data_IF_276545267313
#
_entry.id   IF_276545267313
#
_cell.length_a   1.000
_cell.length_b   1.000
_cell.length_c   1.000
_cell.angle_alpha   90.00
_cell.angle_beta   90.00
_cell.angle_gamma   90.00
#
_symmetry.space_group_name_H-M   'P 1'
#
loop_
_entity.id
_entity.type
_entity.pdbx_description
1 polymer ?
#
# COMPACT_ATOMS: atom_id res chain seq x y z
N UNK A 1 -32.58 9.41 19.13
CA UNK A 1 -33.56 10.50 19.45
C UNK A 1 -33.58 10.65 21.10
N UNK A 2 -34.02 9.20 21.77
CA UNK A 2 -34.42 10.04 23.29
C UNK A 2 -33.32 10.16 24.15
N UNK A 3 -31.95 9.37 23.69
CA UNK A 3 -30.79 10.09 24.29
C UNK A 3 -30.27 11.29 23.96
N UNK A 4 -30.39 11.70 22.75
CA UNK A 4 -30.34 13.08 22.43
C UNK A 4 -31.10 14.21 22.81
N UNK A 5 -32.33 13.72 23.16
CA UNK A 5 -33.01 15.13 24.46
C UNK A 5 -32.75 14.78 26.09
N UNK A 6 -32.38 13.35 26.35
CA UNK A 6 -31.80 13.58 27.59
C UNK A 6 -30.51 14.14 28.16
N UNK A 7 -29.66 14.19 27.13
CA UNK A 7 -28.33 14.61 27.29
C UNK A 7 -28.16 16.28 26.50
N UNK A 8 -29.10 16.74 25.87
CA UNK A 8 -29.09 18.04 25.18
C UNK A 8 -28.46 17.67 24.32
N UNK A 9 -28.29 17.13 22.79
CA UNK A 9 -27.28 16.48 22.12
C UNK A 9 -27.80 17.25 21.05
N UNK A 10 -26.91 17.96 20.08
CA UNK A 10 -27.16 18.91 18.99
C UNK A 10 -27.70 17.97 18.14
N UNK A 11 -28.56 18.39 17.08
CA UNK A 11 -29.47 18.15 15.89
C UNK A 11 -27.99 17.46 15.06
N UNK A 12 -26.91 17.89 14.59
CA UNK A 12 -26.24 17.62 13.90
C UNK A 12 -25.30 16.69 14.36
N UNK A 13 -24.94 16.58 15.24
CA UNK A 13 -24.44 15.52 15.95
C UNK A 13 -25.23 13.81 16.01
N UNK A 14 -26.40 14.55 16.24
CA UNK A 14 -27.35 12.77 15.87
C UNK A 14 -27.08 12.68 14.66
N UNK A 15 -27.23 13.90 13.64
CA UNK A 15 -26.66 13.45 11.70
C UNK A 15 -25.20 12.34 11.63
N UNK A 16 -24.57 13.24 12.12
CA UNK A 16 -23.18 12.17 12.12
C UNK A 16 -23.33 11.53 12.53
N UNK A 17 -23.87 11.02 13.56
CA UNK A 17 -24.12 9.60 14.57
C UNK A 17 -24.54 8.53 13.87
N UNK A 18 -25.29 8.75 12.47
CA UNK A 18 -26.29 7.98 11.92
C UNK A 18 -25.38 7.63 11.01
N UNK A 19 -24.95 8.83 10.01
CA UNK A 19 -24.37 8.60 8.85
C UNK A 19 -23.19 7.64 8.75
N UNK A 20 -22.39 7.47 9.52
CA UNK A 20 -21.27 6.69 9.73
C UNK A 20 -19.99 7.47 8.43
N UNK A 21 -19.10 6.58 8.91
CA UNK A 21 -17.80 7.08 7.75
C UNK A 21 -17.55 8.49 7.58
N UNK A 22 -17.59 8.91 8.54
CA UNK A 22 -17.20 10.85 8.95
C UNK A 22 -15.71 10.88 8.62
N UNK A 23 -15.40 12.08 8.02
CA UNK A 23 -13.62 12.33 8.33
C UNK A 23 -13.58 12.56 9.49
N UNK A 24 -12.01 11.95 10.56
CA UNK A 24 -11.77 12.44 11.42
C UNK A 24 -11.89 13.74 11.84
N UNK A 25 -12.35 14.05 13.17
CA UNK A 25 -12.67 15.80 13.15
C UNK A 25 -12.84 15.70 14.91
N UNK A 26 -12.87 16.94 15.41
CA UNK A 26 -13.00 17.20 17.00
C UNK A 26 -13.60 18.65 16.76
N UNK A 27 -14.70 18.53 17.43
CA UNK A 27 -15.80 19.57 16.79
C UNK A 27 -16.31 20.00 17.98
N UNK A 28 -16.87 21.24 18.51
CA UNK A 28 -17.52 22.22 19.93
C UNK A 28 -19.06 22.55 19.22
N UNK A 29 -19.63 22.08 20.07
CA UNK A 29 -20.94 22.06 20.09
C UNK A 29 -21.69 22.81 21.40
N UNK A 30 -21.35 23.97 21.99
CA UNK A 30 -21.93 24.66 23.30
C UNK A 30 -20.53 23.81 24.05
N UNK A 31 -21.06 23.59 25.31
CA UNK A 31 -20.19 22.82 26.36
C UNK A 31 -19.94 21.32 26.01
N UNK A 32 -20.42 20.51 25.13
CA UNK A 32 -20.26 19.40 24.37
C UNK A 32 -18.82 19.29 23.51
N UNK A 33 -17.74 18.51 23.12
CA UNK A 33 -16.87 18.20 22.56
C UNK A 33 -17.45 17.10 21.96
N UNK A 34 -17.26 16.94 20.41
CA UNK A 34 -17.73 15.73 19.92
C UNK A 34 -15.86 15.24 19.11
N UNK A 35 -15.81 13.77 19.15
CA UNK A 35 -14.39 13.31 18.45
C UNK A 35 -15.17 12.13 17.36
N UNK A 36 -14.31 12.66 16.15
CA UNK A 36 -14.59 11.24 15.25
C UNK A 36 -13.39 10.81 14.95
N UNK A 37 -12.94 9.38 15.42
CA UNK A 37 -11.74 8.68 14.76
C UNK A 37 -12.19 7.78 14.01
N UNK A 38 -11.30 7.66 13.13
CA UNK A 38 -11.63 6.30 12.03
C UNK A 38 -10.58 5.34 12.94
N UNK A 39 -11.22 3.97 13.21
CA UNK A 39 -10.44 2.99 13.51
C UNK A 39 -9.86 1.90 12.33
N UNK A 40 -8.18 1.50 12.53
CA UNK A 40 -8.17 0.20 11.67
C UNK A 40 -7.38 -0.57 11.99
N UNK A 41 -7.53 -1.76 11.42
CA UNK A 41 -7.20 -3.25 11.75
C UNK A 41 -6.55 -4.07 10.69
N UNK A 42 -5.40 -4.38 10.94
CA UNK A 42 -4.42 -5.16 10.10
C UNK A 42 -5.00 -6.84 10.34
N UNK A 43 -5.37 -7.27 9.07
CA UNK A 43 -6.02 -8.77 9.07
C UNK A 43 -4.53 -9.17 8.58
N UNK A 44 -3.82 -10.60 9.35
CA UNK A 44 -3.25 -11.83 8.97
C UNK A 44 -4.07 -13.17 9.01
N UNK A 45 -4.83 -13.15 7.64
CA UNK A 45 -5.10 -14.46 7.66
C UNK A 45 -4.52 -14.86 6.66
N UNK A 46 -3.42 -16.08 7.40
CA UNK A 46 -2.71 -16.84 6.26
C UNK A 46 -3.27 -17.78 5.31
N UNK A 47 -4.59 -16.91 4.79
CA UNK A 47 -5.09 -17.92 3.75
C UNK A 47 -5.83 -16.40 2.73
N UNK A 48 -4.90 -15.49 2.98
CA UNK A 48 -4.90 -14.39 1.47
C UNK A 48 -4.75 -14.81 0.43
N UNK A 49 -5.88 -15.39 -0.10
CA UNK A 49 -6.21 -15.64 -1.75
C UNK A 49 -5.93 -13.96 -2.15
N UNK A 50 -5.44 -14.12 -3.07
CA UNK A 50 -5.02 -12.85 -3.81
C UNK A 50 -5.85 -11.31 -4.25
N UNK A 51 -7.03 -11.35 -3.49
CA UNK A 51 -8.10 -9.93 -3.48
C UNK A 51 -8.61 -9.58 -2.16
N UNK A 52 -7.79 -10.16 -0.94
CA UNK A 52 -8.52 -9.41 0.19
C UNK A 52 -7.99 -8.11 0.83
N UNK A 53 -8.70 -7.65 1.59
CA UNK A 53 -8.53 -6.41 1.96
C UNK A 53 -7.61 -6.42 3.29
N UNK A 54 -6.10 -6.51 2.96
CA UNK A 54 -5.47 -6.44 4.65
C UNK A 54 -5.81 -5.45 5.49
N UNK A 55 -6.77 -3.97 4.72
CA UNK A 55 -6.77 -3.46 5.66
C UNK A 55 -8.38 -3.26 6.31
N UNK A 56 -9.32 -3.37 7.58
CA UNK A 56 -10.60 -3.00 7.81
C UNK A 56 -10.55 -1.53 8.43
N UNK A 57 -11.03 -0.90 7.98
CA UNK A 57 -11.22 0.52 8.60
C UNK A 57 -12.64 0.26 9.40
N UNK A 58 -12.89 1.27 10.46
CA UNK A 58 -13.79 1.41 11.07
C UNK A 58 -14.06 2.31 12.00
N UNK A 59 -15.26 3.44 12.30
CA UNK A 59 -15.25 4.38 13.13
C UNK A 59 -15.47 4.29 14.53
N UNK A 60 -14.83 5.26 15.42
CA UNK A 60 -15.66 5.54 17.23
C UNK A 60 -15.94 7.08 17.16
N UNK A 61 -16.91 7.53 17.47
CA UNK A 61 -17.67 8.75 18.08
C UNK A 61 -17.83 8.79 19.30
N UNK A 62 -17.58 10.09 19.57
CA UNK A 62 -17.25 10.08 21.20
C UNK A 62 -18.03 11.45 21.63
N UNK A 63 -19.31 11.84 22.68
CA UNK A 63 -19.83 13.09 22.69
C UNK A 63 -19.38 13.09 23.93
N UNK A 64 -18.32 14.36 24.79
CA UNK A 64 -17.96 14.33 25.67
C UNK A 64 -18.18 15.62 26.27
N UNK A 65 -19.27 15.50 27.59
CA UNK A 65 -19.76 16.62 27.82
C UNK A 65 -19.22 16.59 29.42
N UNK A 66 -20.00 17.39 30.41
CA UNK A 66 -19.21 17.64 31.67
C UNK A 66 -18.91 16.88 32.74
N UNK A 67 -20.32 16.07 32.39
CA UNK A 67 -20.75 14.70 33.15
C UNK A 67 -20.87 13.08 32.55
N UNK A 68 -20.35 13.69 31.67
CA UNK A 68 -21.07 11.99 30.72
C UNK A 68 -19.86 11.68 29.59
N UNK A 69 -19.72 10.70 29.17
CA UNK A 69 -19.23 10.73 27.60
C UNK A 69 -20.39 9.58 26.76
N UNK A 70 -20.35 9.73 25.72
CA UNK A 70 -21.05 8.62 24.87
C UNK A 70 -20.20 8.12 23.77
N UNK A 71 -20.31 7.38 23.93
CA UNK A 71 -19.25 6.52 22.50
C UNK A 71 -20.12 5.53 21.53
N UNK A 72 -20.21 5.74 20.08
CA UNK A 72 -20.76 5.20 19.10
C UNK A 72 -19.83 4.34 18.17
N UNK A 73 -19.73 3.27 17.77
CA UNK A 73 -18.69 2.15 17.13
C UNK A 73 -19.72 1.87 16.00
N UNK A 74 -19.00 1.91 14.53
CA UNK A 74 -19.43 1.37 13.27
C UNK A 74 -18.19 0.97 13.34
N UNK A 75 -18.62 -0.60 12.38
CA UNK A 75 -17.65 -1.56 11.82
C UNK A 75 -16.16 -1.34 12.70
N UNK A 76 -16.49 -1.33 13.87
CA UNK A 76 -14.95 -1.73 15.00
C UNK A 76 -15.42 -2.17 16.22
N UNK A 77 -14.38 -3.04 16.90
CA UNK A 77 -14.44 -3.52 18.46
C UNK A 77 -13.85 -2.57 19.14
N UNK A 78 -13.58 -2.29 20.29
CA UNK A 78 -13.16 -1.31 21.19
C UNK A 78 -12.57 -2.71 22.48
N UNK A 79 -11.39 -2.94 23.13
CA UNK A 79 -11.79 -3.89 24.32
C UNK A 79 -12.06 -2.97 25.02
N UNK A 80 -12.37 -3.47 26.32
CA UNK A 80 -13.08 -3.00 27.48
C UNK A 80 -12.03 -2.31 28.43
N UNK A 81 -12.13 -0.92 27.69
CA UNK A 81 -11.26 0.27 28.73
C UNK A 81 -11.51 0.82 29.84
N UNK A 82 -12.91 0.30 30.15
CA UNK A 82 -13.40 0.89 31.76
C UNK A 82 -12.49 0.12 32.59
N UNK A 83 -12.00 -1.37 32.61
CA UNK A 83 -11.31 -1.81 33.79
C UNK A 83 -9.75 -0.81 33.99
N UNK A 84 -9.38 -0.68 32.46
CA UNK A 84 -7.97 0.27 33.08
C UNK A 84 -7.96 1.75 33.72
N UNK A 85 -9.49 2.64 33.47
CA UNK A 85 -10.24 3.39 34.16
C UNK A 85 -9.83 3.72 35.17
N UNK A 86 -10.91 2.25 35.76
CA UNK A 86 -11.39 1.88 37.07
C UNK A 86 -9.94 2.24 38.29
N UNK A 87 -9.14 1.49 37.53
CA UNK A 87 -7.75 0.99 38.28
C UNK A 87 -6.82 2.27 38.38
N UNK A 88 -7.13 3.14 37.39
CA UNK A 88 -6.14 4.08 36.69
C UNK A 88 -6.78 5.65 37.69
N UNK A 89 -6.77 5.49 39.76
CA UNK A 89 -7.38 6.68 40.17
C UNK A 89 -6.94 8.46 39.75
N UNK A 90 -5.95 8.63 39.51
CA UNK A 90 -5.27 9.15 39.00
C UNK A 90 -6.15 10.14 37.43
N UNK A 91 -6.16 8.89 36.38
CA UNK A 91 -7.01 9.40 35.38
C UNK A 91 -8.43 9.75 35.07
N UNK A 92 -8.81 8.28 35.85
CA UNK A 92 -10.51 8.50 36.13
C UNK A 92 -11.08 9.48 36.89
N UNK A 93 -9.89 10.14 37.47
CA UNK A 93 -10.23 11.78 38.56
C UNK A 93 -10.66 12.71 37.42
N UNK A 94 -10.05 12.85 36.58
CA UNK A 94 -10.47 14.28 35.19
C UNK A 94 -11.47 13.82 34.31
N UNK A 95 -12.27 12.86 34.98
CA UNK A 95 -13.91 13.09 34.42
C UNK A 95 -13.75 12.32 32.86
N UNK A 96 -15.17 12.82 31.85
CA UNK A 96 -15.45 12.01 31.00
C UNK A 96 -14.34 12.45 29.84
N UNK A 97 -13.76 13.27 29.48
CA UNK A 97 -12.62 14.02 28.72
C UNK A 97 -11.52 12.49 29.07
N UNK A 98 -11.43 11.91 30.20
CA UNK A 98 -9.90 11.09 30.41
C UNK A 98 -10.51 9.77 29.26
N UNK A 99 -11.93 9.01 29.35
CA UNK A 99 -12.47 8.13 28.77
C UNK A 99 -12.21 8.83 27.01
N UNK A 100 -12.10 9.74 27.23
CA UNK A 100 -12.13 9.87 25.30
C UNK A 100 -10.95 9.98 24.97
N UNK A 101 -9.97 10.67 25.81
CA UNK A 101 -8.29 10.49 25.95
C UNK A 101 -7.85 9.03 25.51
N UNK A 102 -8.43 8.22 26.67
CA UNK A 102 -8.14 6.59 26.24
C UNK A 102 -8.27 5.97 25.31
N UNK A 103 -9.46 6.17 24.76
CA UNK A 103 -10.33 5.41 23.80
C UNK A 103 -9.24 6.13 22.00
N UNK A 104 -8.84 7.43 22.26
CA UNK A 104 -8.11 8.15 21.08
C UNK A 104 -6.74 6.98 21.21
N UNK A 105 -5.87 6.91 22.43
CA UNK A 105 -4.41 6.74 22.80
C UNK A 105 -4.54 5.45 22.24
N UNK A 106 -5.69 4.67 22.65
CA UNK A 106 -6.09 3.11 22.32
C UNK A 106 -5.81 3.10 20.48
N UNK A 107 -6.42 3.49 19.96
CA UNK A 107 -6.92 3.78 18.71
C UNK A 107 -5.59 4.38 17.93
N UNK A 108 -4.42 5.18 18.71
CA UNK A 108 -3.63 5.53 17.87
C UNK A 108 -2.46 4.35 18.43
N UNK A 109 -2.11 3.99 18.88
CA UNK A 109 -1.14 3.00 19.71
C UNK A 109 -1.67 1.44 18.72
N UNK A 110 -3.04 1.24 18.23
CA UNK A 110 -3.21 0.47 17.07
C UNK A 110 -3.23 1.23 15.54
N UNK A 111 -2.85 2.12 15.42
CA UNK A 111 -2.26 2.81 14.33
C UNK A 111 -0.86 1.96 14.06
N UNK A 112 -0.08 2.89 15.35
CA UNK A 112 1.21 2.30 15.44
C UNK A 112 1.64 0.73 14.68
N UNK A 113 1.18 0.32 15.38
CA UNK A 113 1.16 -1.70 15.19
C UNK A 113 1.03 -1.91 13.94
N UNK A 114 0.09 -1.41 13.53
CA UNK A 114 -0.77 -1.93 12.01
C UNK A 114 0.50 -1.33 10.79
N UNK A 115 1.39 0.21 10.97
CA UNK A 115 2.48 0.92 10.53
C UNK A 115 3.54 -0.53 10.83
N UNK A 116 3.87 -0.96 11.61
CA UNK A 116 4.95 -1.92 11.83
C UNK A 116 4.59 -3.01 10.92
N UNK A 117 3.24 -3.91 10.64
CA UNK A 117 3.46 -4.59 9.65
C UNK A 117 2.99 -4.56 8.61
N UNK A 118 2.92 -3.42 8.21
CA UNK A 118 2.29 -2.55 6.80
C UNK A 118 3.99 -2.27 6.47
N UNK A 119 5.03 -2.16 7.68
CA UNK A 119 6.83 -1.95 7.04
C UNK A 119 6.97 -3.01 6.55
N UNK A 120 7.06 -3.66 7.43
CA UNK A 120 7.27 -5.44 7.09
C UNK A 120 6.87 -6.01 5.54
N UNK A 121 5.60 -5.51 5.22
CA UNK A 121 4.95 -5.84 4.37
C UNK A 121 6.19 -5.22 2.78
N UNK A 122 6.11 -4.16 3.70
CA UNK A 122 6.59 -3.33 2.00
C UNK A 122 8.12 -3.29 1.93
N UNK A 123 8.66 -4.04 3.33
CA UNK A 123 10.03 -4.53 2.87
C UNK A 123 10.33 -5.93 2.19
N UNK A 124 9.34 -6.59 2.42
CA UNK A 124 9.46 -7.93 1.80
C UNK A 124 9.08 -7.80 0.40
N UNK A 125 7.99 -7.15 -0.13
CA UNK A 125 7.93 -6.56 -1.35
C UNK A 125 8.68 -5.81 -2.33
N UNK A 126 9.73 -4.64 -1.79
CA UNK A 126 10.88 -4.44 -2.13
C UNK A 126 12.01 -5.38 -2.23
N UNK A 127 12.39 -6.45 -1.31
CA UNK A 127 13.00 -7.54 -2.10
C UNK A 127 12.31 -8.56 -2.94
N UNK A 128 11.15 -8.88 -3.26
CA UNK A 128 10.93 -9.20 -3.85
C UNK A 128 10.44 -8.57 -5.44
N UNK A 129 10.92 -7.38 -5.50
CA UNK A 129 10.67 -6.21 -7.04
C UNK A 129 12.15 -6.58 -7.21
N UNK A 130 13.48 -6.82 -6.32
CA UNK A 130 14.70 -6.21 -6.69
C UNK A 130 15.43 -7.65 -6.44
N UNK A 131 14.87 -8.83 -6.30
CA UNK A 131 15.31 -10.11 -6.59
C UNK A 131 15.37 -10.57 -8.10
N UNK A 132 16.89 -10.76 -7.95
CA UNK A 132 17.07 -11.19 -9.65
C UNK A 132 16.24 -12.98 -10.11
N UNK A 133 15.81 -12.47 -11.59
CA UNK A 133 14.93 -13.87 -12.06
C UNK A 133 13.73 -13.89 -11.70
N UNK A 134 13.01 -12.97 -10.38
CA UNK A 134 11.69 -13.54 -9.81
C UNK A 134 10.58 -12.66 -10.48
N UNK A 135 9.66 -12.79 -10.57
CA UNK A 135 8.09 -12.46 -11.58
C UNK A 135 7.75 -11.75 -10.95
N UNK A 136 7.87 -10.68 -11.28
CA UNK A 136 7.12 -8.94 -10.70
C UNK A 136 5.44 -9.03 -10.24
N UNK A 137 4.93 -9.22 -9.64
CA UNK A 137 3.62 -9.10 -9.50
C UNK A 137 3.32 -7.67 -8.74
N UNK A 138 3.27 -6.59 -10.06
CA UNK A 138 2.38 -5.40 -10.11
C UNK A 138 1.07 -5.28 -9.39
N UNK A 139 0.54 -6.84 -9.77
CA UNK A 139 -0.50 -5.65 -8.79
C UNK A 139 -0.89 -6.32 -7.67
N UNK A 140 0.38 -6.91 -6.75
CA UNK A 140 0.34 -6.95 -5.47
C UNK A 140 1.13 -5.45 -5.37
N UNK A 141 1.43 -4.97 -5.73
CA UNK A 141 1.99 -3.78 -5.08
C UNK A 141 0.69 -2.65 -5.29
N UNK A 142 -0.12 -2.54 -6.64
CA UNK A 142 -1.21 -1.69 -6.67
C UNK A 142 -2.28 -2.22 -5.02
N UNK A 143 -2.75 -3.32 -4.92
CA UNK A 143 -3.01 -4.03 -3.66
C UNK A 143 -2.25 -3.35 -2.52
N UNK A 144 -0.88 -3.00 -2.15
CA UNK A 144 -0.79 -2.66 -0.93
C UNK A 144 -0.99 -1.26 -1.12
N UNK A 145 -0.69 -0.52 -2.34
CA UNK A 145 -1.45 1.03 -2.33
C UNK A 145 -2.48 1.62 -2.15
N UNK A 146 -3.37 0.46 -2.48
CA UNK A 146 -4.74 0.44 -1.71
C UNK A 146 -4.95 0.83 -0.33
N UNK A 147 -4.43 -0.26 0.10
CA UNK A 147 -4.26 -0.25 1.76
C UNK A 147 -3.45 0.61 2.70
N UNK A 148 -2.40 0.98 2.01
CA UNK A 148 -1.96 2.16 2.25
C UNK A 148 -3.13 3.88 2.42
N UNK A 149 -3.14 3.68 1.00
CA UNK A 149 -4.46 4.69 1.26
C UNK A 149 -5.58 4.84 1.77
N UNK A 150 -5.88 3.97 2.19
CA UNK A 150 -7.33 3.18 3.30
C UNK A 150 -6.85 4.35 4.77
N UNK A 151 -5.20 3.15 4.65
CA UNK A 151 -4.74 4.17 5.82
C UNK A 151 -5.11 5.53 6.28
N UNK A 152 -4.16 6.14 5.14
CA UNK A 152 -3.88 7.51 5.31
C UNK A 152 -5.46 8.21 5.48
N UNK A 153 -6.47 7.81 4.95
CA UNK A 153 -8.05 8.51 5.15
C UNK A 153 -8.55 8.43 6.53
N UNK A 154 -7.59 7.37 7.34
CA UNK A 154 -7.56 7.44 9.32
C UNK A 154 -6.47 7.91 9.51
N UNK A 155 -5.83 8.42 9.19
CA UNK A 155 -4.54 8.87 9.89
C UNK A 155 -4.18 10.41 9.65
N UNK A 156 -4.21 10.81 8.55
CA UNK A 156 -3.75 11.79 8.10
C UNK A 156 -4.84 13.25 8.40
N UNK A 157 -6.21 13.23 8.52
CA UNK A 157 -7.09 14.14 9.16
C UNK A 157 -7.11 14.38 10.42
N UNK A 158 -6.59 13.23 11.39
CA UNK A 158 -6.70 12.95 13.09
C UNK A 158 -5.53 14.04 13.70
N UNK A 159 -4.23 13.98 12.98
CA UNK A 159 -3.35 15.19 14.07
C UNK A 159 -3.92 16.55 13.62
N UNK A 160 -4.04 17.01 12.34
CA UNK A 160 -4.63 18.47 12.55
C UNK A 160 -5.99 18.37 13.39
N UNK A 161 -6.53 17.38 13.00
CA UNK A 161 -8.34 17.67 14.11
C UNK A 161 -8.09 17.61 15.63
N UNK A 162 -7.23 17.14 16.02
CA UNK A 162 -6.82 17.19 17.55
C UNK A 162 -5.96 18.36 17.80
N UNK A 163 -4.80 18.63 17.23
CA UNK A 163 -4.65 20.07 17.45
C UNK A 163 -5.75 21.29 17.34
N UNK A 164 -6.57 21.14 15.81
CA UNK A 164 -7.51 22.17 16.42
C UNK A 164 -8.27 21.78 17.83
N UNK A 165 -8.66 21.01 17.57
CA UNK A 165 -9.60 20.82 19.17
C UNK A 165 -9.37 21.17 20.31
N UNK A 166 -7.72 20.64 20.59
CA UNK A 166 -6.86 21.02 21.84
C UNK A 166 -6.49 22.38 21.83
N UNK A 167 -6.39 23.39 20.66
CA UNK A 167 -6.47 24.86 20.40
C UNK A 167 -7.48 25.60 20.92
N UNK A 168 -8.51 25.24 20.13
CA UNK A 168 -9.62 26.18 20.73
C UNK A 168 -10.78 25.57 21.40
N UNK A 169 -10.59 24.49 22.18
CA UNK A 169 -11.16 24.47 23.55
C UNK A 169 -10.34 24.13 24.83
N UNK A 170 -9.32 24.82 24.90
CA UNK A 170 -8.69 25.11 26.65
C UNK A 170 -9.64 25.43 27.63
N UNK A 171 -11.20 25.31 27.30
CA UNK A 171 -11.72 25.38 28.80
C UNK A 171 -12.66 24.80 29.11
N UNK A 172 -13.16 23.89 27.68
CA UNK A 172 -13.30 22.45 28.49
C UNK A 172 -12.65 21.25 28.51
N UNK A 173 -11.04 21.60 27.99
CA UNK A 173 -10.14 20.30 28.77
C UNK A 173 -9.35 20.63 29.86
N UNK A 174 -8.90 20.17 30.35
CA UNK A 174 -8.34 20.26 32.00
C UNK A 174 -6.89 20.01 31.15
N UNK A 175 -5.67 20.94 31.70
CA UNK A 175 -4.59 20.91 31.29
C UNK A 175 -3.52 19.49 31.94
N UNK A 176 -4.23 18.38 32.42
CA UNK A 176 -3.68 16.87 32.30
C UNK A 176 -4.05 16.61 31.18
N UNK A 177 -5.54 16.44 30.37
CA UNK A 177 -5.67 15.37 29.55
C UNK A 177 -5.42 16.67 28.41
N UNK A 178 -5.11 18.15 27.92
CA UNK A 178 -4.78 18.19 27.19
C UNK A 178 -3.12 18.18 26.77
N UNK A 179 -2.78 17.75 27.99
CA UNK A 179 -1.40 16.73 27.94
C UNK A 179 -0.86 15.51 27.27
N UNK A 180 -2.02 14.98 27.74
CA UNK A 180 -2.23 13.30 27.18
C UNK A 180 -2.74 13.47 26.17
N UNK A 181 -3.65 14.29 25.43
CA UNK A 181 -4.19 14.50 24.11
C UNK A 181 -3.34 14.65 22.96
N UNK A 182 -2.05 15.77 23.56
CA UNK A 182 -0.84 16.13 22.65
C UNK A 182 -0.11 14.73 22.43
N UNK A 183 -0.36 14.23 23.36
CA UNK A 183 0.98 12.93 23.21
C UNK A 183 0.14 11.91 22.05
N UNK A 184 -1.12 11.77 22.22
CA UNK A 184 -2.08 11.09 21.04
C UNK A 184 -1.78 11.82 19.73
N UNK A 185 -1.93 13.09 19.73
CA UNK A 185 -1.82 13.78 18.67
C UNK A 185 -0.19 13.67 17.70
N UNK A 186 0.85 13.68 18.72
CA UNK A 186 2.16 13.96 18.10
C UNK A 186 2.41 11.96 17.68
N UNK A 187 1.92 11.13 18.29
CA UNK A 187 2.06 10.17 17.87
C UNK A 187 1.36 9.54 16.58
N UNK A 188 -0.10 10.13 16.93
CA UNK A 188 -1.17 10.35 15.13
C UNK A 188 0.08 11.19 14.19
N UNK A 189 0.73 12.01 14.18
CA UNK A 189 1.37 12.58 13.13
C UNK A 189 2.38 11.38 12.67
N UNK A 190 3.37 10.82 13.76
CA UNK A 190 4.50 10.00 13.27
C UNK A 190 3.54 8.71 12.69
N UNK A 191 2.58 8.46 12.63
CA UNK A 191 1.77 7.45 11.82
C UNK A 191 1.61 7.91 10.62
N UNK A 192 0.99 9.27 10.26
CA UNK A 192 0.79 9.90 9.19
C UNK A 192 1.88 9.69 8.27
N UNK A 193 3.26 10.19 9.00
CA UNK A 193 4.04 10.39 8.27
C UNK A 193 5.28 8.97 7.44
N UNK A 194 4.99 8.00 8.60
CA UNK A 194 5.36 6.74 7.79
C UNK A 194 4.44 5.73 6.80
N UNK A 195 3.40 6.37 6.66
CA UNK A 195 2.09 5.68 5.89
C UNK A 195 2.30 6.53 4.63
N UNK A 196 2.65 8.22 4.27
CA UNK A 196 3.44 8.72 3.49
C UNK A 196 4.54 8.01 2.96
N UNK A 197 4.86 7.93 3.94
CA UNK A 197 6.35 7.48 3.31
C UNK A 197 6.18 6.17 2.98
N UNK A 198 5.30 5.36 2.74
CA UNK A 198 5.04 3.80 2.27
C UNK A 198 4.69 4.08 1.02
N UNK A 199 3.61 4.52 0.70
CA UNK A 199 3.01 5.50 -0.65
C UNK A 199 4.55 5.87 -1.47
N UNK A 200 4.89 6.88 -1.28
CA UNK A 200 5.95 7.00 -1.96
C UNK A 200 6.96 5.71 -2.36
N UNK A 201 7.78 4.86 -1.29
CA UNK A 201 8.07 3.58 -1.28
C UNK A 201 7.22 2.62 -2.82
N UNK A 202 6.38 2.59 -2.37
CA UNK A 202 5.13 1.95 -3.59
C UNK A 202 5.25 2.44 -4.67
N UNK A 203 5.45 3.54 -4.99
CA UNK A 203 5.13 4.33 -5.55
C UNK A 203 6.97 4.33 -6.83
N UNK A 204 7.82 4.09 -6.34
CA UNK A 204 9.06 4.15 -6.67
C UNK A 204 9.54 2.56 -6.69
N UNK A 205 8.51 1.57 -6.21
CA UNK A 205 8.42 -0.06 -6.75
C UNK A 205 8.18 -0.39 -7.87
N UNK A 206 6.66 0.24 -8.41
CA UNK A 206 5.94 0.57 -8.95
C UNK A 206 6.90 0.83 -10.40
N UNK A 207 7.44 2.10 -10.64
CA UNK A 207 8.00 2.54 -11.51
C UNK A 207 9.59 1.77 -11.75
N UNK A 208 10.06 1.05 -11.04
CA UNK A 208 11.11 0.17 -10.77
C UNK A 208 11.06 -1.50 -11.59
N UNK A 209 9.56 -1.64 -11.42
CA UNK A 209 9.05 -2.87 -11.66
C UNK A 209 8.39 -3.10 -13.20
N UNK A 210 8.38 -1.49 -13.77
CA UNK A 210 7.57 -1.51 -14.95
C UNK A 210 8.67 -0.88 -16.05
N UNK A 211 10.04 -0.56 -15.20
CA UNK A 211 11.24 -0.04 -15.91
C UNK A 211 12.18 -2.19 -16.16
N UNK A 212 11.46 -2.65 -15.14
CA UNK A 212 12.65 -4.08 -15.10
C UNK A 212 11.58 -5.02 -16.18
N UNK A 213 10.17 -4.77 -16.14
CA UNK A 213 9.42 -5.47 -17.15
C UNK A 213 9.86 -4.75 -18.69
N UNK A 214 9.65 -3.69 -19.13
CA UNK A 214 11.16 -2.76 -20.25
C UNK A 214 11.93 -3.60 -20.76
N UNK A 215 12.85 -3.66 -19.31
CA UNK A 215 14.44 -4.08 -19.61
C UNK A 215 14.21 -5.70 -20.14
N UNK A 216 13.44 -6.69 -19.71
CA UNK A 216 13.34 -7.81 -20.05
C UNK A 216 12.88 -7.95 -21.30
N UNK A 217 11.59 -7.33 -21.53
CA UNK A 217 11.01 -7.64 -23.02
C UNK A 217 12.51 -6.79 -24.33
N UNK A 218 12.70 -5.88 -23.80
CA UNK A 218 13.90 -5.55 -24.80
C UNK A 218 15.35 -6.96 -24.94
N UNK A 219 15.39 -7.29 -23.57
CA UNK A 219 16.21 -8.54 -24.01
C UNK A 219 15.77 -9.85 -24.31
N UNK A 220 14.69 -9.89 -24.37
CA UNK A 220 13.63 -11.01 -24.72
C UNK A 220 13.83 -10.56 -26.61
N UNK A 221 13.56 -9.51 -26.79
CA UNK A 221 13.32 -9.33 -28.39
C UNK A 221 14.60 -9.42 -28.71
N UNK A 222 16.19 -8.72 -28.01
CA UNK A 222 17.30 -9.27 -29.21
C UNK A 222 17.27 -10.48 -29.03
N UNK A 223 16.71 -11.44 -28.09
CA UNK A 223 16.86 -13.07 -28.04
C UNK A 223 16.40 -13.40 -29.06
N UNK A 224 15.04 -13.25 -29.67
CA UNK A 224 13.84 -13.63 -30.59
C UNK A 224 14.64 -12.88 -32.23
N UNK A 225 15.24 -11.81 -32.26
CA UNK A 225 16.05 -11.68 -33.37
C UNK A 225 17.30 -12.29 -33.37
N UNK A 226 18.23 -12.26 -32.75
CA UNK A 226 19.32 -13.23 -33.00
C UNK A 226 18.89 -14.40 -33.40
N UNK A 227 17.72 -15.56 -32.81
CA UNK A 227 17.34 -16.79 -33.10
C UNK A 227 16.83 -16.54 -34.94
N UNK A 228 15.75 -15.64 -35.42
CA UNK A 228 15.58 -15.29 -36.47
C UNK A 228 16.49 -15.05 -37.59
N UNK A 229 17.57 -14.43 -36.74
CA UNK A 229 18.71 -13.85 -37.76
C UNK A 229 19.56 -15.29 -38.01
N UNK A 230 19.59 -16.56 -37.33
CA UNK A 230 20.35 -17.54 -36.95
C UNK A 230 19.56 -18.18 -38.04
N UNK A 231 18.86 -18.57 -38.10
CA UNK A 231 17.67 -19.25 -38.94
C UNK A 231 17.43 -18.27 -40.38
N UNK A 232 17.32 -17.20 -40.88
CA UNK A 232 17.22 -16.35 -42.44
C UNK A 232 18.15 -16.82 -43.30
N UNK A 233 20.15 -16.77 -42.53
CA UNK A 233 20.65 -16.96 -43.24
C UNK A 233 20.99 -18.15 -43.90
N UNK A 234 21.14 -19.30 -43.54
CA UNK A 234 20.75 -20.67 -44.27
C UNK A 234 19.72 -20.73 -45.17
N UNK A 235 18.62 -20.15 -44.90
CA UNK A 235 17.39 -20.39 -45.27
C UNK A 235 17.20 -19.42 -47.13
N UNK A 236 17.75 -18.25 -47.15
CA UNK A 236 18.49 -17.36 -47.89
C UNK A 236 19.17 -18.22 -49.14
N UNK A 237 20.27 -18.85 -48.32
CA UNK A 237 21.55 -19.55 -48.66
C UNK A 237 20.60 -20.64 -50.12
N UNK A 238 19.69 -21.31 -49.03
CA UNK A 238 18.89 -22.69 -49.23
C UNK A 238 17.92 -22.25 -50.74
N UNK A 239 17.46 -21.18 -50.32
CA UNK A 239 16.11 -20.19 -51.18
C UNK A 239 17.38 -20.07 -52.63
N UNK A 240 18.09 -19.26 -52.44
CA UNK A 240 19.08 -19.02 -53.75
C UNK A 240 19.38 -20.08 -54.61
N UNK A 241 19.73 -21.73 -53.87
CA UNK A 241 20.02 -22.96 -54.29
C UNK A 241 19.37 -23.54 -54.60
N UNK A 242 17.80 -23.01 -54.69
CA UNK A 242 16.44 -23.92 -54.88
C UNK A 242 15.73 -23.29 -55.93
N UNK A 243 16.15 -22.19 -56.49
CA UNK A 243 15.88 -21.36 -57.96
C UNK A 243 16.16 -21.94 -59.39
N UNK A 244 15.43 -22.13 -60.10
CA UNK A 244 15.42 -22.81 -60.98
C UNK A 244 15.67 -21.99 -62.31
N UNK A 245 17.20 -21.58 -62.33
CA UNK A 245 18.29 -21.04 -63.14
C UNK A 245 18.85 -22.20 -63.97
N UNK A 246 19.02 -21.50 -65.37
CA UNK A 246 19.30 -22.97 -66.55
C UNK A 246 21.20 -23.08 -66.73
N UNK A 247 21.49 -21.82 -66.15
CA UNK A 247 23.24 -21.87 -65.75
C UNK A 247 23.53 -21.63 -64.74
N UNK A 248 23.83 -22.67 -63.55
CA UNK A 248 24.27 -22.44 -62.27
C UNK A 248 25.74 -23.21 -62.51
N UNK A 249 27.10 -22.64 -62.62
CA UNK A 249 28.26 -23.70 -62.72
C UNK A 249 28.39 -24.48 -61.52
N UNK A 250 28.23 -23.75 -60.32
CA UNK A 250 28.12 -24.15 -58.75
C UNK A 250 27.92 -25.51 -58.51
N UNK A 251 26.53 -26.24 -59.66
CA UNK A 251 26.03 -27.12 -59.41
C UNK A 251 26.95 -28.39 -60.25
N UNK A 252 27.57 -28.38 -60.89
CA UNK A 252 28.24 -29.30 -61.91
C UNK A 252 29.44 -29.80 -60.66
N UNK A 253 30.09 -28.95 -59.80
CA UNK A 253 30.79 -29.36 -58.89
C UNK A 253 30.58 -30.73 -57.91
N UNK A 254 31.18 -31.43 -58.15
CA UNK A 254 30.87 -32.52 -57.16
C UNK A 254 31.23 -32.34 -55.45
N UNK A 255 32.30 -31.10 -55.04
CA UNK A 255 31.93 -30.99 -53.91
C UNK A 255 30.74 -29.65 -53.24
N UNK A 256 30.38 -29.43 -54.05
CA UNK A 256 29.18 -27.94 -54.38
C UNK A 256 28.53 -28.28 -53.22
N UNK A 257 27.46 -29.70 -52.70
CA UNK A 257 26.84 -29.72 -52.07
C UNK A 257 27.32 -29.40 -50.36
N UNK A 258 28.36 -30.42 -50.23
CA UNK A 258 29.04 -30.56 -48.66
C UNK A 258 29.45 -29.12 -48.40
N UNK A 259 30.27 -28.09 -49.46
CA UNK A 259 30.77 -27.09 -49.25
C UNK A 259 29.66 -26.33 -48.88
N UNK A 260 28.37 -26.03 -49.59
CA UNK A 260 27.33 -24.86 -48.62
C UNK A 260 26.73 -25.52 -47.75
N UNK A 261 26.22 -26.69 -47.24
CA UNK A 261 26.26 -27.30 -45.58
C UNK A 261 27.02 -26.32 -45.06
N UNK A 262 28.77 -26.92 -45.23
CA UNK A 262 29.55 -26.31 -44.38
C UNK A 262 29.39 -24.79 -44.34
N UNK A 263 29.34 -24.02 -45.13
CA UNK A 263 28.97 -22.46 -45.11
C UNK A 263 27.79 -22.33 -44.22
N UNK A 264 26.76 -22.75 -44.90
CA UNK A 264 25.25 -22.48 -44.28
C UNK A 264 25.51 -22.90 -42.58
N UNK A 265 26.36 -23.75 -41.70
CA UNK A 265 26.50 -24.37 -40.50
C UNK A 265 28.26 -23.04 -39.84
N UNK A 266 28.79 -23.30 -41.00
CA UNK A 266 30.17 -22.33 -40.40
C UNK A 266 29.42 -20.84 -39.80
N UNK A 267 28.61 -20.57 -40.87
CA UNK A 267 27.65 -19.07 -40.81
C UNK A 267 26.84 -18.89 -39.36
N UNK A 268 26.09 -20.32 -39.33
CA UNK A 268 24.80 -20.04 -37.89
C UNK A 268 25.79 -20.11 -37.09
N UNK A 269 27.06 -20.77 -36.66
CA UNK A 269 28.19 -21.06 -35.57
C UNK A 269 28.53 -19.63 -35.45
N UNK A 270 29.53 -18.75 -36.62
CA UNK A 270 29.45 -17.29 -36.27
C UNK A 270 28.67 -16.86 -36.07
N UNK A 271 27.27 -16.23 -36.69
CA UNK A 271 26.32 -15.43 -35.69
C UNK A 271 26.39 -15.85 -34.58
N UNK A 272 26.16 -17.06 -34.09
CA UNK A 272 25.55 -17.57 -32.68
C UNK A 272 26.71 -17.15 -31.55
N UNK A 273 28.17 -17.17 -32.12
CA UNK A 273 28.93 -16.46 -31.36
C UNK A 273 28.96 -14.90 -31.38
N UNK A 274 29.03 -14.22 -32.30
CA UNK A 274 28.86 -12.96 -32.54
C UNK A 274 27.66 -12.59 -31.16
N UNK A 275 26.43 -13.44 -31.40
CA UNK A 275 25.52 -12.99 -30.75
C UNK A 275 25.50 -13.10 -29.19
N UNK A 276 26.26 -14.24 -28.48
CA UNK A 276 26.89 -14.39 -27.45
C UNK A 276 27.76 -13.90 -26.95
N UNK A 277 28.50 -12.92 -27.10
CA UNK A 277 29.42 -12.29 -26.96
C UNK A 277 28.67 -10.69 -27.06
N UNK A 278 27.83 -10.53 -27.34
CA UNK A 278 27.44 -9.34 -27.77
C UNK A 278 26.24 -9.52 -26.90
N UNK A 279 25.72 -10.49 -25.62
CA UNK A 279 25.17 -10.65 -24.94
C UNK A 279 23.38 -10.17 -25.57
N UNK A 280 23.28 -10.81 -26.58
CA UNK A 280 21.61 -11.04 -27.40
C UNK A 280 21.71 -12.42 -27.01
N UNK A 281 22.02 -13.44 -26.73
CA UNK A 281 21.90 -15.08 -25.83
C UNK A 281 22.22 -15.01 -24.69
#
# INVERSE_FOLDING_TARGET
>A
ERVAQEFGIHDLIVEDAVAAHQRPKVERYGEQLFFVIRTVTYRDDEEVSDLREIISTGEVQMLVGDDFVITIRHDTQLPNLTQELIEDQEISSLGPAAVAWKVADHIVENYMKVTTFLSSDVDELENEVFTPRQLINIDKIYMYKREVLEMRHATDPLGPALRSGLTLNKDLLSKPIRSYLRDVQDNAMIVSDNVSGFDERLSSLLDASVAKVSMQQNSDMRTISAVVGMAALPTMIAGVYGMNFEYMPELAWRFAYPVVLLVMFGSMLGMYWWFRKNHWL
#
